data_IF_368675514579
#
_entry.id   IF_368675514579
#
_cell.length_a   1.000
_cell.length_b   1.000
_cell.length_c   1.000
_cell.angle_alpha   90.00
_cell.angle_beta   90.00
_cell.angle_gamma   90.00
#
_symmetry.space_group_name_H-M   'P 1'
#
loop_
_entity.id
_entity.type
_entity.pdbx_description
1 polymer ?
#
# COMPACT_ATOMS: atom_id res chain seq x y z
N UNK A 1 -15.31 44.99 -41.13
CA UNK A 1 -13.87 45.03 -40.67
C UNK A 1 -13.71 43.91 -39.45
N UNK A 2 -13.47 42.80 -39.43
CA UNK A 2 -13.98 42.30 -38.19
C UNK A 2 -12.80 40.82 -38.40
N UNK A 3 -12.08 40.45 -39.25
CA UNK A 3 -12.01 38.75 -39.69
C UNK A 3 -10.47 38.75 -39.30
N UNK A 4 -9.49 39.53 -39.48
CA UNK A 4 -7.86 39.08 -38.32
C UNK A 4 -7.66 39.04 -37.00
N UNK A 5 -8.33 39.58 -36.34
CA UNK A 5 -8.24 39.92 -34.66
C UNK A 5 -8.82 38.71 -34.20
N UNK A 6 -9.89 38.10 -34.93
CA UNK A 6 -11.01 36.57 -33.92
C UNK A 6 -9.51 35.58 -34.34
N UNK A 7 -8.76 35.39 -35.84
CA UNK A 7 -8.32 34.62 -36.71
C UNK A 7 -7.10 34.01 -35.21
N UNK A 8 -6.54 35.93 -35.05
CA UNK A 8 -5.12 35.80 -34.22
C UNK A 8 -5.59 35.52 -32.99
N UNK A 9 -6.68 35.43 -32.14
CA UNK A 9 -6.87 34.87 -30.76
C UNK A 9 -6.86 33.70 -30.77
N UNK A 10 -7.68 33.25 -32.10
CA UNK A 10 -8.32 31.76 -32.22
C UNK A 10 -6.51 31.00 -32.08
N UNK A 11 -6.20 31.31 -32.68
CA UNK A 11 -4.42 30.40 -32.64
C UNK A 11 -3.50 30.59 -31.56
N UNK A 12 -3.45 31.73 -31.08
CA UNK A 12 -2.75 32.10 -29.81
C UNK A 12 -3.54 31.36 -28.77
N UNK A 13 -4.68 30.95 -28.43
CA UNK A 13 -5.67 29.84 -27.56
C UNK A 13 -5.20 28.66 -27.77
N UNK A 14 -5.20 28.17 -29.16
CA UNK A 14 -4.69 27.06 -29.08
C UNK A 14 -3.59 26.23 -28.92
N UNK A 15 -2.67 27.51 -29.54
CA UNK A 15 -1.05 27.44 -29.46
C UNK A 15 -0.20 27.25 -27.84
N UNK A 16 -1.44 28.19 -26.61
CA UNK A 16 -1.41 27.96 -25.28
C UNK A 16 -1.91 26.72 -24.33
N UNK A 17 -2.84 26.19 -25.52
CA UNK A 17 -3.51 25.13 -24.72
C UNK A 17 -2.42 23.47 -24.89
N UNK A 18 -1.69 23.84 -25.99
CA UNK A 18 -0.67 23.12 -26.15
C UNK A 18 0.30 23.01 -25.31
N UNK A 19 0.82 24.01 -24.91
CA UNK A 19 2.11 24.04 -24.07
C UNK A 19 1.87 24.14 -23.04
N UNK A 20 0.43 24.41 -22.16
CA UNK A 20 0.07 24.03 -20.66
C UNK A 20 -0.10 22.89 -20.61
N UNK A 21 -0.80 21.80 -21.69
CA UNK A 21 -0.81 19.96 -21.70
C UNK A 21 0.42 20.07 -21.32
N UNK A 22 1.60 20.03 -22.17
CA UNK A 22 3.08 19.65 -22.04
C UNK A 22 4.03 19.83 -21.08
N UNK A 23 3.70 21.33 -20.60
CA UNK A 23 4.21 21.49 -19.60
C UNK A 23 3.49 20.52 -17.82
N UNK A 24 1.99 20.45 -17.84
CA UNK A 24 1.43 19.90 -17.26
C UNK A 24 1.72 18.08 -16.79
N UNK A 25 1.84 17.56 -17.82
CA UNK A 25 2.41 16.23 -17.99
C UNK A 25 3.99 16.13 -17.80
N UNK A 26 4.71 17.22 -17.97
CA UNK A 26 6.29 17.19 -17.43
C UNK A 26 6.17 17.06 -15.51
N UNK A 27 5.37 18.15 -15.41
CA UNK A 27 5.41 18.37 -14.07
C UNK A 27 4.71 17.23 -12.86
N UNK A 28 3.81 16.78 -13.83
CA UNK A 28 2.70 15.33 -13.31
C UNK A 28 3.88 14.14 -13.32
N UNK A 29 4.63 14.11 -14.27
CA UNK A 29 4.94 13.00 -14.59
C UNK A 29 6.82 12.82 -13.36
N UNK A 30 7.67 14.20 -13.28
CA UNK A 30 8.64 14.57 -12.39
C UNK A 30 7.70 14.32 -10.89
N UNK A 31 6.72 14.61 -10.41
CA UNK A 31 6.11 14.41 -9.21
C UNK A 31 6.01 12.74 -8.97
N UNK A 32 5.39 12.43 -10.13
CA UNK A 32 5.38 10.64 -10.06
C UNK A 32 6.45 10.08 -9.66
N UNK A 33 7.07 10.14 -10.66
CA UNK A 33 8.77 10.06 -10.36
C UNK A 33 9.57 10.07 -9.01
N UNK A 34 9.57 10.99 -8.65
CA UNK A 34 9.94 11.78 -7.02
C UNK A 34 8.98 10.85 -5.90
N UNK A 35 7.56 10.89 -6.06
CA UNK A 35 6.64 10.40 -5.23
C UNK A 35 6.36 8.90 -5.53
N UNK A 36 6.89 8.09 -5.91
CA UNK A 36 6.99 6.80 -6.43
C UNK A 36 6.39 6.07 -4.87
N UNK A 37 5.09 5.71 -5.45
CA UNK A 37 4.25 4.85 -3.78
C UNK A 37 5.42 3.45 -3.56
N UNK A 38 6.16 4.14 -2.01
CA UNK A 38 7.08 3.08 -1.55
C UNK A 38 5.63 1.88 -1.02
N UNK A 39 5.81 1.38 -2.27
CA UNK A 39 5.03 -0.22 -1.83
C UNK A 39 6.17 -1.19 -1.52
N UNK A 40 6.00 -1.36 0.22
CA UNK A 40 6.98 -1.85 0.54
C UNK A 40 6.95 -3.22 0.18
N UNK A 41 7.83 -3.67 -1.15
CA UNK A 41 8.71 -5.14 -1.26
C UNK A 41 9.42 -4.89 -0.56
N UNK A 42 9.77 -5.93 0.31
CA UNK A 42 10.29 -6.23 1.73
C UNK A 42 12.12 -5.99 1.03
N UNK A 43 12.90 -5.88 1.94
CA UNK A 43 14.35 -6.40 1.60
C UNK A 43 13.98 -7.52 1.50
N UNK A 44 14.94 -8.12 0.61
CA UNK A 44 15.20 -9.95 0.22
C UNK A 44 16.38 -10.63 1.48
N UNK A 45 15.48 -10.68 3.07
CA UNK A 45 16.01 -11.81 3.55
C UNK A 45 15.08 -12.91 3.39
N UNK A 46 15.84 -13.98 2.95
CA UNK A 46 15.02 -14.60 2.42
C UNK A 46 14.75 -15.86 3.77
N UNK A 47 13.85 -15.40 4.25
CA UNK A 47 12.77 -15.90 5.63
C UNK A 47 11.84 -17.20 5.00
N UNK A 48 12.41 -18.36 5.58
CA UNK A 48 11.97 -19.40 5.33
C UNK A 48 10.18 -19.34 6.27
N UNK A 49 9.06 -19.03 5.14
CA UNK A 49 8.18 -18.53 6.10
C UNK A 49 7.96 -19.95 7.61
N UNK A 50 7.35 -19.74 8.68
CA UNK A 50 7.53 -20.44 9.42
C UNK A 50 8.93 -21.37 10.18
N UNK A 51 9.97 -21.21 9.77
CA UNK A 51 11.47 -21.63 10.38
C UNK A 51 11.33 -20.24 11.52
N UNK A 52 11.83 -20.91 12.31
CA UNK A 52 12.53 -20.13 13.60
C UNK A 52 13.98 -18.87 13.50
N UNK A 53 13.14 -17.94 13.78
CA UNK A 53 14.30 -16.77 13.44
C UNK A 53 14.71 -16.40 15.02
N UNK A 54 16.35 -16.41 15.23
CA UNK A 54 16.88 -16.33 16.30
C UNK A 54 16.89 -14.99 16.83
N UNK A 55 17.10 -14.02 15.73
CA UNK A 55 16.93 -12.65 16.28
C UNK A 55 15.56 -11.82 16.36
N UNK A 56 14.30 -12.81 16.10
CA UNK A 56 12.94 -11.96 16.57
C UNK A 56 12.28 -12.32 17.98
N UNK A 57 11.55 -11.72 18.64
CA UNK A 57 10.90 -11.88 19.79
C UNK A 57 10.17 -13.41 20.15
N UNK A 58 10.22 -14.06 21.24
CA UNK A 58 9.61 -14.71 21.33
C UNK A 58 8.18 -15.02 22.17
N UNK A 59 7.09 -15.46 21.81
CA UNK A 59 5.58 -15.42 22.39
C UNK A 59 5.32 -16.74 22.95
N UNK A 60 4.73 -16.37 23.71
CA UNK A 60 4.20 -17.78 24.33
C UNK A 60 2.61 -17.34 23.65
N UNK A 61 2.10 -18.91 23.86
CA UNK A 61 0.55 -19.09 23.25
C UNK A 61 -0.44 -18.16 23.89
N UNK A 62 -0.08 -18.03 25.34
CA UNK A 62 -1.09 -17.08 26.68
C UNK A 62 -1.07 -15.85 25.78
N UNK A 63 0.28 -15.60 25.31
CA UNK A 63 0.46 -13.85 25.10
C UNK A 63 -0.09 -13.64 23.92
N UNK A 64 -0.04 -14.34 22.53
CA UNK A 64 -1.07 -14.76 21.77
C UNK A 64 -2.45 -14.73 21.36
N UNK A 65 -2.86 -15.59 22.58
CA UNK A 65 -4.06 -15.59 22.69
C UNK A 65 -4.76 -14.45 23.23
N UNK A 66 -4.32 -13.26 23.79
CA UNK A 66 -4.59 -11.73 24.21
C UNK A 66 -4.95 -11.01 22.93
N UNK A 67 -4.23 -11.61 21.88
CA UNK A 67 -4.15 -10.58 20.90
C UNK A 67 -5.68 -11.29 19.14
N UNK A 68 -6.71 -10.62 20.40
CA UNK A 68 -7.96 -10.90 19.16
C UNK A 68 -8.80 -10.03 18.91
N UNK A 69 -8.53 -8.76 19.60
CA UNK A 69 -9.21 -7.51 18.93
C UNK A 69 -8.99 -6.73 18.17
N UNK A 70 -9.03 -5.29 17.46
CA UNK A 70 -8.46 -4.14 17.04
C UNK A 70 -7.41 -3.16 18.06
N UNK A 71 -7.93 -3.34 19.19
CA UNK A 71 -6.83 -2.46 20.23
C UNK A 71 -5.56 -3.09 20.37
N UNK A 72 -6.14 -4.76 20.45
CA UNK A 72 -4.77 -5.48 20.89
C UNK A 72 -3.78 -6.12 19.67
N UNK A 73 -4.62 -5.96 18.26
CA UNK A 73 -4.34 -6.80 17.06
C UNK A 73 -4.50 -8.05 17.00
N UNK A 74 -4.84 -8.28 15.87
CA UNK A 74 -5.43 -10.16 15.28
C UNK A 74 -3.92 -10.49 15.37
N UNK A 75 -3.68 -11.47 16.11
CA UNK A 75 -2.44 -12.15 15.72
C UNK A 75 -2.65 -13.62 15.32
N UNK A 76 -2.12 -14.50 15.11
CA UNK A 76 -2.26 -15.72 14.63
C UNK A 76 -0.85 -16.67 14.93
N UNK A 77 -0.50 -18.02 15.40
CA UNK A 77 0.83 -18.37 14.80
C UNK A 77 0.44 -19.66 13.66
N UNK A 78 2.02 -19.67 13.30
CA UNK A 78 1.50 -20.77 12.45
C UNK A 78 3.17 -21.65 12.12
N UNK A 79 3.26 -22.49 12.71
CA UNK A 79 4.83 -23.18 12.76
C UNK A 79 5.28 -22.52 13.55
N UNK A 80 6.71 -22.06 13.87
CA UNK A 80 7.30 -21.07 14.78
C UNK A 80 7.03 -19.72 14.39
N UNK A 81 5.89 -19.22 13.92
CA UNK A 81 6.10 -18.13 13.38
C UNK A 81 4.72 -17.56 14.00
N UNK A 82 4.58 -15.89 14.71
CA UNK A 82 3.59 -15.09 14.85
C UNK A 82 3.39 -13.99 14.01
N UNK A 83 2.28 -14.15 13.24
CA UNK A 83 1.74 -12.83 12.38
C UNK A 83 0.90 -12.25 13.55
N UNK A 84 0.60 -10.59 13.00
CA UNK A 84 -0.11 -9.73 13.53
C UNK A 84 -0.83 -9.37 11.81
N UNK A 85 -2.07 -10.34 11.60
CA UNK A 85 -2.98 -9.96 10.39
C UNK A 85 -3.90 -8.46 10.26
N UNK A 86 -3.98 -7.74 11.90
CA UNK A 86 -4.82 -6.61 11.26
C UNK A 86 -5.35 -6.24 10.63
N UNK A 87 -4.09 -5.42 9.34
CA UNK A 87 -3.87 -4.74 8.03
C UNK A 87 -4.39 -5.67 7.10
N UNK A 88 -4.38 -6.89 7.38
CA UNK A 88 -5.00 -7.88 6.15
C UNK A 88 -6.01 -8.13 6.21
N UNK A 89 -6.98 -7.96 7.40
CA UNK A 89 -8.77 -8.71 7.78
C UNK A 89 -9.37 -8.35 6.48
N UNK A 90 -8.95 -6.98 5.75
CA UNK A 90 -9.90 -6.22 5.05
C UNK A 90 -10.17 -7.04 4.02
N UNK A 91 -8.52 -7.63 3.35
CA UNK A 91 -7.84 -7.73 2.14
C UNK A 91 -8.39 -9.49 1.74
N UNK A 92 -8.50 -9.93 2.96
CA UNK A 92 -8.79 -11.23 3.24
C UNK A 92 -9.83 -11.65 2.29
N UNK A 93 -9.65 -12.62 1.19
CA UNK A 93 -11.09 -13.04 0.36
C UNK A 93 -12.08 -14.03 1.02
N UNK A 94 -12.04 -14.71 1.98
CA UNK A 94 -13.04 -14.78 2.97
C UNK A 94 -13.77 -13.30 4.25
N UNK A 95 -13.15 -12.31 4.04
CA UNK A 95 -13.55 -11.21 4.66
C UNK A 95 -13.20 -11.79 6.21
N UNK A 96 -13.89 -10.99 7.11
CA UNK A 96 -13.72 -10.78 8.41
C UNK A 96 -13.77 -12.54 9.41
N UNK A 97 -14.19 -13.32 8.39
CA UNK A 97 -14.09 -15.09 8.82
C UNK A 97 -12.75 -15.48 9.20
N UNK A 98 -11.69 -14.47 8.56
CA UNK A 98 -10.11 -14.89 9.37
C UNK A 98 -10.18 -14.71 11.05
N UNK A 99 -10.92 -13.96 11.40
CA UNK A 99 -11.21 -13.28 13.12
C UNK A 99 -11.72 -14.62 13.87
N UNK A 100 -11.80 -16.00 13.04
CA UNK A 100 -12.28 -16.81 13.95
C UNK A 100 -11.04 -18.16 14.34
N UNK A 101 -9.72 -17.69 13.49
CA UNK A 101 -8.90 -18.10 14.19
C UNK A 101 -7.44 -17.05 14.94
N UNK A 102 -7.99 -16.06 14.85
CA UNK A 102 -7.15 -15.03 15.62
C UNK A 102 -7.27 -15.40 17.67
N UNK A 103 -5.91 -15.50 17.86
CA UNK A 103 -5.43 -15.96 19.08
C UNK A 103 -5.10 -17.62 18.78
N UNK A 104 -5.23 -17.88 17.85
CA UNK A 104 -5.07 -19.78 17.70
C UNK A 104 -3.73 -20.07 16.91
N UNK A 105 -3.44 -21.23 17.41
CA UNK A 105 -2.40 -21.82 16.28
C UNK A 105 -2.96 -22.45 15.13
N UNK A 106 -2.61 -22.10 13.58
CA UNK A 106 -2.74 -22.99 12.44
C UNK A 106 -1.85 -24.43 12.56
#
# INVERSE_FOLDING_TARGET
MRSRFTFLFRQKRKLQIITTSLTGGLVAGYIFSKYKPIVHAEADISVKVGERISTLPTYSMTEVAKHTTAEKGYWLAYKDGVYDITSYVENHPGGKMVLRSAGKAL
#
